data_IF_225320575640
#
_entry.id   IF_225320575640
#
_cell.length_a   1.000
_cell.length_b   1.000
_cell.length_c   1.000
_cell.angle_alpha   90.00
_cell.angle_beta   90.00
_cell.angle_gamma   90.00
#
_symmetry.space_group_name_H-M   'P 1'
#
loop_
_entity.id
_entity.type
_entity.pdbx_description
1 polymer ?
#
# COMPACT_ATOMS: atom_id res chain seq x y z
N UNK A 1 5.56 -25.20 3.09
CA UNK A 1 5.29 -24.15 3.94
C UNK A 1 6.38 -23.28 3.48
N UNK A 2 6.38 -21.95 3.53
CA UNK A 2 7.91 -21.27 2.92
C UNK A 2 8.74 -20.28 3.93
N UNK A 3 9.83 -20.89 4.72
CA UNK A 3 10.74 -20.99 6.15
C UNK A 3 10.55 -19.27 5.90
N UNK A 4 9.87 -18.75 6.97
CA UNK A 4 10.26 -17.36 7.46
C UNK A 4 11.16 -17.08 8.33
N UNK A 5 12.22 -16.19 8.11
CA UNK A 5 13.40 -16.20 8.39
C UNK A 5 12.51 -14.50 9.86
N UNK A 6 13.37 -14.50 11.11
CA UNK A 6 13.07 -13.47 11.79
C UNK A 6 14.30 -12.82 11.26
N UNK A 7 14.48 -12.01 10.54
CA UNK A 7 15.96 -10.59 10.87
C UNK A 7 16.12 -9.99 12.32
N UNK A 8 14.52 -9.43 12.98
CA UNK A 8 14.95 -8.94 13.98
C UNK A 8 13.51 -8.50 14.86
N UNK A 9 13.91 -8.70 16.06
CA UNK A 9 12.46 -8.20 16.89
C UNK A 9 12.99 -7.40 17.95
N UNK A 10 12.16 -6.32 18.14
CA UNK A 10 12.38 -5.46 19.01
C UNK A 10 11.06 -4.82 19.59
N UNK A 11 10.61 -5.10 21.65
CA UNK A 11 9.42 -4.63 21.90
C UNK A 11 8.93 -3.29 21.50
N UNK A 12 8.10 -2.57 21.65
CA UNK A 12 7.58 -1.77 21.29
C UNK A 12 6.37 -1.43 21.86
N UNK A 13 5.86 -0.30 22.79
CA UNK A 13 4.48 0.25 23.36
C UNK A 13 3.51 -1.20 23.54
N UNK A 14 4.64 -2.23 24.56
CA UNK A 14 4.06 -3.67 24.72
C UNK A 14 4.13 -4.39 24.12
N UNK A 15 4.13 -4.20 22.54
CA UNK A 15 3.80 -5.52 21.76
C UNK A 15 5.19 -5.19 21.20
N UNK A 16 5.05 -6.17 20.05
CA UNK A 16 6.92 -6.27 19.59
C UNK A 16 6.39 -5.97 18.19
N UNK A 17 7.81 -5.36 17.56
CA UNK A 17 8.37 -4.82 16.09
C UNK A 17 8.90 -5.80 15.74
N UNK A 18 8.47 -6.66 14.38
CA UNK A 18 9.51 -7.38 14.11
C UNK A 18 9.66 -7.10 12.74
N UNK A 19 10.95 -7.50 12.02
CA UNK A 19 11.16 -7.49 10.40
C UNK A 19 11.81 -9.13 10.16
N UNK A 20 10.68 -9.40 8.58
CA UNK A 20 10.86 -10.81 8.90
C UNK A 20 11.64 -10.61 7.22
N UNK A 21 12.20 -12.29 6.62
CA UNK A 21 12.59 -12.29 5.29
C UNK A 21 11.96 -13.69 4.81
N UNK A 22 11.68 -13.85 3.68
CA UNK A 22 11.54 -14.70 2.79
C UNK A 22 11.12 -15.40 1.82
N UNK A 23 11.65 -16.25 1.02
CA UNK A 23 11.89 -16.83 -0.52
C UNK A 23 9.98 -16.60 -1.04
N UNK A 24 10.33 -15.43 -1.85
CA UNK A 24 8.91 -15.14 -2.47
C UNK A 24 8.78 -16.26 -3.30
N UNK A 25 7.30 -16.67 -3.69
CA UNK A 25 7.22 -17.70 -5.13
C UNK A 25 7.09 -16.64 -6.35
N UNK A 26 5.90 -15.77 -5.76
CA UNK A 26 5.49 -14.59 -6.55
C UNK A 26 6.56 -13.69 -7.44
N UNK A 27 7.21 -13.24 -6.72
CA UNK A 27 8.25 -12.68 -6.97
C UNK A 27 9.95 -13.54 -7.52
N UNK A 28 9.86 -14.69 -7.09
CA UNK A 28 11.23 -14.92 -7.02
C UNK A 28 12.25 -14.28 -6.56
N UNK A 29 12.13 -13.86 -5.60
CA UNK A 29 13.29 -13.07 -5.18
C UNK A 29 13.12 -13.48 -3.35
N UNK A 30 13.92 -13.60 -3.09
CA UNK A 30 13.95 -12.84 -0.99
C UNK A 30 13.13 -11.40 -0.61
N UNK A 31 11.89 -11.49 -0.43
CA UNK A 31 11.17 -10.26 0.14
C UNK A 31 11.28 -10.33 1.78
N UNK A 32 11.52 -9.05 2.01
CA UNK A 32 11.45 -8.47 3.54
C UNK A 32 10.28 -7.76 3.39
N UNK A 33 9.90 -7.79 4.62
CA UNK A 33 8.48 -6.92 5.66
C UNK A 33 8.63 -6.69 6.78
N UNK A 34 7.61 -6.19 7.51
CA UNK A 34 7.70 -5.40 8.49
C UNK A 34 6.53 -5.65 9.26
N UNK A 35 6.62 -6.26 10.66
CA UNK A 35 5.82 -6.38 11.40
C UNK A 35 5.19 -6.23 12.88
N UNK A 36 4.39 -5.11 13.18
CA UNK A 36 4.17 -4.97 14.22
C UNK A 36 2.51 -6.16 15.00
N UNK A 37 3.31 -6.63 16.22
CA UNK A 37 2.24 -7.26 16.48
C UNK A 37 1.73 -6.35 18.58
N UNK A 38 0.45 -6.24 18.15
CA UNK A 38 0.03 -5.62 19.41
C UNK A 38 -0.21 -6.46 20.79
N UNK A 39 -0.02 -5.64 22.17
CA UNK A 39 0.25 -6.32 23.15
C UNK A 39 -1.46 -7.34 23.33
N UNK A 40 -2.47 -7.21 23.13
CA UNK A 40 -3.50 -7.66 23.43
C UNK A 40 -3.30 -9.60 22.69
N UNK A 41 -3.65 -9.90 23.74
CA UNK A 41 -3.71 -11.58 23.31
C UNK A 41 -5.05 -11.79 21.97
N UNK A 42 -4.71 -13.23 21.39
CA UNK A 42 -5.33 -14.16 20.28
C UNK A 42 -5.66 -13.17 19.32
N UNK A 43 -6.61 -13.69 18.17
CA UNK A 43 -6.24 -12.94 16.70
C UNK A 43 -6.71 -11.45 16.23
N UNK A 44 -6.09 -10.73 15.80
CA UNK A 44 -6.23 -9.16 15.77
C UNK A 44 -6.40 -8.68 13.97
N UNK A 45 -6.88 -8.11 14.02
CA UNK A 45 -7.52 -6.91 12.73
C UNK A 45 -5.89 -7.00 12.27
N UNK A 46 -6.21 -6.92 11.12
CA UNK A 46 -4.76 -6.57 10.13
C UNK A 46 -5.12 -5.77 9.24
N UNK A 47 -4.14 -4.28 9.14
CA UNK A 47 -3.96 -3.42 8.34
C UNK A 47 -2.76 -3.64 7.38
N UNK A 48 -2.42 -3.52 6.40
CA UNK A 48 -1.23 -3.31 5.26
C UNK A 48 -0.88 -2.01 5.32
N UNK A 49 0.26 -1.66 5.46
CA UNK A 49 0.75 -0.15 4.93
C UNK A 49 1.65 -0.12 3.70
N UNK A 50 1.71 -0.13 2.49
CA UNK A 50 2.12 0.12 1.05
C UNK A 50 2.65 1.76 1.62
N UNK A 51 4.02 1.19 0.85
CA UNK A 51 4.95 2.24 0.82
C UNK A 51 4.64 2.62 -0.92
N UNK A 52 5.66 4.31 -0.26
CA UNK A 52 5.50 4.81 -1.84
C UNK A 52 7.19 4.60 -2.73
N UNK A 53 7.30 5.69 -3.86
CA UNK A 53 8.62 5.40 -4.35
C UNK A 53 10.02 5.56 -3.41
N UNK A 54 10.64 4.26 -4.04
CA UNK A 54 11.91 4.18 -3.37
C UNK A 54 11.99 3.79 -2.26
N UNK A 55 10.73 4.01 -1.37
CA UNK A 55 10.69 3.05 -0.45
C UNK A 55 10.81 1.14 -0.09
N UNK A 56 11.59 1.16 1.38
CA UNK A 56 10.99 -0.25 1.85
C UNK A 56 10.42 -0.36 2.99
N UNK A 57 10.38 -1.74 3.53
CA UNK A 57 9.58 -1.79 4.82
C UNK A 57 9.69 -0.74 6.23
N UNK A 58 10.92 -0.63 5.71
CA UNK A 58 12.22 0.21 6.82
C UNK A 58 11.20 1.87 6.90
N UNK A 59 11.04 2.03 5.83
CA UNK A 59 10.81 3.60 6.06
C UNK A 59 9.61 4.14 6.68
N UNK A 60 8.44 3.56 6.57
CA UNK A 60 7.21 3.26 7.41
C UNK A 60 7.69 2.78 8.58
N UNK A 61 7.94 1.95 8.61
CA UNK A 61 8.60 1.15 10.28
C UNK A 61 9.18 2.39 11.21
N UNK A 62 10.33 2.92 11.01
CA UNK A 62 10.79 4.05 11.19
C UNK A 62 10.03 5.37 11.46
N UNK A 63 9.86 6.07 10.38
CA UNK A 63 9.94 7.20 10.68
C UNK A 63 7.90 7.13 10.50
N UNK A 64 7.00 6.53 10.25
CA UNK A 64 5.70 6.55 10.54
C UNK A 64 4.55 6.69 11.33
N UNK A 65 5.52 6.13 13.06
CA UNK A 65 5.06 6.33 14.36
C UNK A 65 3.83 5.93 14.49
N UNK A 66 3.00 4.76 13.82
CA UNK A 66 2.46 3.92 13.82
C UNK A 66 2.35 3.01 14.88
N UNK A 67 3.09 2.64 15.58
CA UNK A 67 3.05 1.75 16.78
C UNK A 67 2.40 1.85 17.71
N UNK A 68 2.36 3.12 18.65
CA UNK A 68 1.34 3.63 20.00
C UNK A 68 0.55 3.57 19.48
N UNK A 69 -0.32 3.63 18.22
CA UNK A 69 -1.94 3.80 18.11
C UNK A 69 -2.41 2.33 17.71
N UNK A 70 -1.07 1.81 16.94
CA UNK A 70 -1.87 0.15 16.46
C UNK A 70 -1.42 -0.40 18.41
N UNK A 71 -1.09 -0.45 18.88
CA UNK A 71 -1.05 -0.78 20.68
C UNK A 71 -2.15 -0.65 20.98
N UNK A 72 -2.40 0.72 21.16
CA UNK A 72 -3.73 0.66 21.80
C UNK A 72 -5.02 0.70 21.15
N UNK A 73 -5.12 0.30 19.92
CA UNK A 73 -6.01 -0.15 18.88
C UNK A 73 -6.10 -1.57 18.81
N UNK A 74 -5.03 -2.53 18.82
CA UNK A 74 -5.10 -3.70 19.30
C UNK A 74 -4.82 -4.01 17.60
N UNK A 75 -4.19 -3.27 16.58
CA UNK A 75 -4.15 -3.36 15.22
C UNK A 75 -2.58 -4.31 14.78
N UNK A 76 -2.61 -5.37 14.17
CA UNK A 76 -1.04 -5.73 13.57
C UNK A 76 -0.95 -5.00 12.06
N UNK A 77 0.45 -4.43 12.29
CA UNK A 77 0.34 -3.28 11.34
C UNK A 77 1.79 -4.47 10.49
N UNK A 78 1.04 -4.56 8.72
CA UNK A 78 2.34 -5.05 8.18
C UNK A 78 2.75 -4.12 7.15
N UNK A 79 3.77 -3.94 6.69
CA UNK A 79 4.47 -3.36 5.95
C UNK A 79 5.60 -3.77 4.88
N UNK A 80 5.11 -4.55 3.86
CA UNK A 80 6.11 -5.23 2.95
C UNK A 80 6.96 -3.78 2.10
N UNK A 81 8.03 -4.65 1.44
CA UNK A 81 8.99 -3.77 0.37
C UNK A 81 8.23 -3.83 -0.73
N UNK A 82 8.88 -2.38 -1.40
CA UNK A 82 7.81 -1.76 -2.68
C UNK A 82 8.48 -2.74 -4.01
N UNK A 83 9.27 -3.52 -3.93
CA UNK A 83 9.37 -4.48 -5.24
C UNK A 83 10.22 -5.42 -4.38
N UNK A 84 10.55 -6.37 -5.74
CA UNK A 84 11.45 -7.01 -5.44
C UNK A 84 12.75 -6.37 -5.76
N UNK A 85 14.19 -6.94 -5.06
CA UNK A 85 15.07 -6.91 -5.44
C UNK A 85 16.51 -7.50 -5.21
N UNK A 86 17.51 -6.73 -5.86
CA UNK A 86 18.92 -7.93 -6.00
C UNK A 86 19.38 -7.95 -7.33
N UNK A 87 20.41 -8.33 -7.47
CA UNK A 87 21.74 -7.71 -8.30
C UNK A 87 21.27 -8.96 -9.80
N UNK A 88 20.07 -9.86 -9.15
CA UNK A 88 19.53 -10.93 -10.59
C UNK A 88 17.99 -10.24 -10.95
N UNK A 89 17.94 -9.08 -10.07
CA UNK A 89 16.36 -8.06 -10.65
C UNK A 89 16.17 -7.50 -11.69
N UNK A 90 16.00 -7.24 -12.47
CA UNK A 90 15.90 -5.87 -13.45
C UNK A 90 15.82 -4.68 -12.85
N UNK A 91 16.35 -3.35 -13.29
CA UNK A 91 16.22 -2.38 -12.83
C UNK A 91 16.30 -0.94 -13.74
N UNK A 92 15.95 -0.46 -12.94
CA UNK A 92 16.31 1.05 -14.10
C UNK A 92 17.10 2.18 -13.63
N UNK A 93 18.10 3.13 -13.73
CA UNK A 93 18.26 4.28 -13.45
C UNK A 93 17.57 5.13 -12.94
N UNK A 94 16.14 5.69 -13.26
CA UNK A 94 15.47 6.38 -12.77
C UNK A 94 14.65 5.98 -11.38
N UNK A 95 14.47 7.01 -10.36
CA UNK A 95 13.98 6.39 -9.02
C UNK A 95 12.59 6.07 -8.96
N UNK A 96 11.90 6.24 -10.23
CA UNK A 96 10.72 6.31 -10.54
C UNK A 96 10.14 4.97 -11.27
N UNK A 97 10.95 4.26 -11.55
CA UNK A 97 10.89 2.87 -12.23
C UNK A 97 11.85 1.64 -11.59
N UNK A 98 11.64 0.58 -11.95
CA UNK A 98 12.06 -0.38 -11.31
C UNK A 98 12.43 -1.15 -9.63
N UNK A 99 13.39 -0.99 -9.51
CA UNK A 99 13.59 -1.52 -7.76
C UNK A 99 12.98 -0.21 -6.91
N UNK A 100 12.43 -0.55 -5.84
CA UNK A 100 11.43 0.59 -5.18
C UNK A 100 10.39 1.19 -5.94
N UNK A 101 9.77 0.48 -7.23
CA UNK A 101 9.10 1.11 -7.94
C UNK A 101 7.83 0.43 -8.80
N UNK A 102 7.56 -0.43 -8.16
CA UNK A 102 6.48 -1.53 -8.05
C UNK A 102 5.32 -1.32 -9.03
N UNK A 103 4.69 -0.59 -8.33
CA UNK A 103 3.25 0.05 -8.61
C UNK A 103 2.48 -1.12 -8.12
N UNK A 104 2.51 -2.25 -7.17
CA UNK A 104 1.61 -2.89 -6.98
C UNK A 104 0.69 -3.37 -8.42
N UNK A 105 1.91 -3.48 -9.48
CA UNK A 105 1.15 -4.64 -10.56
C UNK A 105 1.95 -5.54 -10.72
N UNK A 106 1.41 -6.70 -10.78
CA UNK A 106 1.96 -7.45 -12.02
C UNK A 106 2.49 -7.16 -13.39
N UNK A 107 3.69 -7.10 -13.65
CA UNK A 107 4.61 -6.96 -15.02
C UNK A 107 4.13 -7.88 -15.79
N UNK A 108 3.94 -7.72 -17.54
CA UNK A 108 3.01 -8.23 -18.45
C UNK A 108 4.69 -8.44 -19.13
N UNK A 109 5.06 -7.07 -19.25
CA UNK A 109 6.27 -7.17 -20.21
C UNK A 109 7.72 -7.73 -19.83
N UNK A 110 8.74 -7.86 -20.81
CA UNK A 110 9.85 -8.41 -20.34
C UNK A 110 10.56 -6.70 -20.05
N UNK A 111 11.88 -7.21 -19.08
CA UNK A 111 11.88 -8.01 -18.63
C UNK A 111 11.43 -8.51 -17.05
N UNK A 112 10.40 -7.34 -16.79
CA UNK A 112 9.97 -7.48 -15.54
C UNK A 112 8.94 -8.11 -15.58
N UNK A 113 8.22 -8.89 -16.03
CA UNK A 113 7.04 -9.74 -16.28
C UNK A 113 7.56 -11.03 -15.00
N UNK A 114 9.08 -11.37 -15.30
CA UNK A 114 9.85 -12.22 -14.34
C UNK A 114 9.64 -12.33 -12.89
N UNK A 115 9.76 -11.00 -12.33
CA UNK A 115 9.93 -10.87 -10.85
C UNK A 115 8.73 -9.41 -10.14
N UNK A 116 8.23 -8.50 -11.31
CA UNK A 116 7.69 -7.49 -10.59
C UNK A 116 6.28 -8.20 -10.60
N UNK A 117 5.44 -8.44 -9.42
CA UNK A 117 4.73 -9.48 -9.31
C UNK A 117 4.24 -9.05 -8.39
N UNK A 118 4.19 -7.27 -7.86
CA UNK A 118 3.92 -7.24 -6.75
C UNK A 118 2.21 -7.32 -6.36
N UNK A 119 1.28 -6.95 -6.85
CA UNK A 119 -0.25 -7.36 -7.25
C UNK A 119 -0.30 -8.86 -6.43
N UNK A 120 0.08 -9.97 -6.93
CA UNK A 120 -0.15 -10.73 -6.65
C UNK A 120 0.58 -11.66 -4.89
N UNK A 121 1.67 -10.69 -4.84
CA UNK A 121 2.39 -10.69 -3.44
C UNK A 121 1.63 -10.34 -2.29
N UNK A 122 1.17 -9.01 -2.69
CA UNK A 122 0.40 -8.11 -2.02
C UNK A 122 -1.14 -8.42 -1.20
N UNK A 123 -1.80 -9.23 -2.36
CA UNK A 123 -2.82 -9.51 -2.27
C UNK A 123 -3.57 -11.41 -1.73
N UNK A 124 -2.63 -12.13 -2.23
CA UNK A 124 -2.00 -13.28 -2.17
C UNK A 124 -1.39 -14.09 -1.07
N UNK A 125 0.18 -13.88 -1.56
CA UNK A 125 1.21 -14.15 -0.44
C UNK A 125 1.49 -14.00 0.66
N UNK A 126 1.92 -12.26 0.45
CA UNK A 126 1.61 -11.94 1.75
C UNK A 126 0.59 -12.07 2.83
N UNK A 127 -0.45 -11.65 3.20
CA UNK A 127 -1.56 -12.23 3.98
C UNK A 127 -1.82 -13.58 4.20
N UNK A 128 -1.60 -14.62 3.57
CA UNK A 128 -1.68 -16.15 3.80
C UNK A 128 -0.36 -16.04 4.30
N UNK A 129 0.99 -15.42 4.42
CA UNK A 129 1.83 -15.67 4.97
C UNK A 129 1.81 -14.89 6.34
N UNK A 130 1.26 -13.63 6.55
CA UNK A 130 0.79 -13.08 8.09
C UNK A 130 0.12 -14.03 8.44
N UNK A 131 -1.19 -14.86 7.94
CA UNK A 131 -2.27 -15.47 8.36
C UNK A 131 -1.59 -16.90 9.39
N UNK A 132 -0.43 -17.46 8.76
CA UNK A 132 0.23 -18.45 9.25
C UNK A 132 0.99 -18.56 10.51
N UNK A 133 1.97 -16.94 10.33
CA UNK A 133 3.02 -16.56 11.03
C UNK A 133 2.95 -16.05 12.45
N UNK A 134 1.82 -15.55 12.27
CA UNK A 134 1.29 -14.08 13.67
C UNK A 134 -0.43 -14.83 13.84
N UNK A 135 -0.95 -14.11 14.97
CA UNK A 135 -1.62 -13.80 15.87
C UNK A 135 -2.75 -13.23 15.03
N UNK A 136 -3.31 -13.55 13.64
CA UNK A 136 -3.67 -12.29 12.84
C UNK A 136 -4.71 -12.85 12.15
N UNK A 137 -6.52 -12.03 12.33
CA UNK A 137 -7.38 -12.20 11.91
C UNK A 137 -7.43 -11.37 10.20
N UNK A 138 -6.93 -12.45 9.01
CA UNK A 138 -6.81 -12.14 7.99
C UNK A 138 -8.59 -11.91 7.40
N UNK A 139 -10.05 -12.55 7.97
CA UNK A 139 -11.11 -11.93 7.59
C UNK A 139 -11.58 -10.35 7.64
N UNK A 140 -10.48 -9.72 8.91
CA UNK A 140 -10.79 -8.22 9.25
C UNK A 140 -9.79 -7.61 8.65
N UNK A 141 -9.31 -7.48 7.29
CA UNK A 141 -8.08 -6.79 7.15
C UNK A 141 -8.96 -5.37 6.04
N UNK A 142 -7.75 -4.48 6.65
CA UNK A 142 -7.64 -3.21 5.76
C UNK A 142 -6.05 -3.10 4.94
N UNK A 143 -6.39 -1.91 3.92
CA UNK A 143 -5.19 -1.24 3.31
C UNK A 143 -5.16 -0.02 3.18
N UNK A 144 -3.85 0.41 3.66
CA UNK A 144 -3.81 1.96 3.08
C UNK A 144 -2.25 2.16 2.81
N UNK A 145 -2.06 3.38 2.35
CA UNK A 145 -0.14 3.21 2.12
C UNK A 145 -0.73 5.15 1.29
N UNK A 146 1.06 5.06 0.80
CA UNK A 146 1.49 6.33 0.91
C UNK A 146 1.76 6.88 -0.54
N UNK A 147 1.27 7.72 -1.24
CA UNK A 147 1.79 8.14 -2.69
C UNK A 147 1.77 7.10 -4.11
N UNK A 148 2.16 6.04 -4.15
CA UNK A 148 2.54 4.86 -5.11
C UNK A 148 1.84 3.72 -4.12
N UNK A 149 1.98 3.98 -3.05
CA UNK A 149 1.28 2.83 -2.20
C UNK A 149 0.30 3.57 -2.14
N UNK A 150 -0.39 4.36 -1.84
CA UNK A 150 -1.59 5.35 -1.87
C UNK A 150 -2.32 4.81 -3.13
N UNK A 151 -1.96 4.72 -4.34
CA UNK A 151 -2.29 4.28 -5.48
C UNK A 151 -2.65 3.03 -5.73
N UNK A 152 -1.24 2.31 -4.83
CA UNK A 152 -1.62 0.50 -4.45
C UNK A 152 -3.21 0.19 -3.78
N UNK A 153 -3.12 0.82 -2.96
CA UNK A 153 -4.57 0.53 -1.47
C UNK A 153 -5.50 0.48 -2.18
N UNK A 154 -5.83 1.87 -3.32
CA UNK A 154 -6.82 1.57 -4.20
C UNK A 154 -7.49 0.78 -4.57
N UNK A 155 -6.28 0.30 -5.87
CA UNK A 155 -6.21 -0.71 -6.57
C UNK A 155 -6.45 -2.08 -6.64
N UNK A 156 -6.07 -2.09 -5.21
CA UNK A 156 -6.13 -3.52 -4.57
C UNK A 156 -7.17 -3.64 -4.18
N UNK A 157 -7.68 -2.75 -3.32
CA UNK A 157 -9.10 -2.66 -2.62
C UNK A 157 -10.13 -2.69 -3.71
N UNK A 158 -10.09 -1.89 -4.58
CA UNK A 158 -11.35 -1.96 -5.68
C UNK A 158 -11.39 -3.05 -6.70
N UNK A 159 -10.17 -3.73 -6.72
CA UNK A 159 -10.10 -5.05 -7.81
C UNK A 159 -10.09 -6.09 -6.62
N UNK A 160 -10.36 -6.23 -5.43
CA UNK A 160 -10.72 -7.45 -4.53
C UNK A 160 -12.04 -7.13 -3.52
N UNK A 161 -12.90 -7.04 -4.39
CA UNK A 161 -14.27 -6.80 -3.18
C UNK A 161 -14.80 -7.82 -2.32
N UNK A 162 -15.17 -7.19 -1.13
CA UNK A 162 -15.25 -8.05 0.05
C UNK A 162 -14.02 -8.27 0.79
N UNK A 163 -12.64 -8.34 -0.15
CA UNK A 163 -11.51 -8.23 1.28
C UNK A 163 -11.14 -7.57 2.21
N UNK A 164 -11.13 -6.21 1.75
CA UNK A 164 -10.67 -5.25 2.58
C UNK A 164 -12.19 -4.23 3.09
N UNK A 165 -12.30 -4.32 4.64
CA UNK A 165 -13.44 -3.71 4.85
C UNK A 165 -13.10 -2.45 5.21
N UNK A 166 -12.02 -1.61 5.49
CA UNK A 166 -11.58 -0.44 5.93
C UNK A 166 -10.11 -0.19 4.52
N UNK A 167 -10.05 1.73 4.22
CA UNK A 167 -9.44 1.68 2.84
C UNK A 167 -9.31 2.78 3.16
N UNK A 168 -7.81 3.33 3.16
CA UNK A 168 -7.57 4.64 3.48
C UNK A 168 -6.14 5.06 2.19
N UNK A 169 -5.51 6.26 2.54
CA UNK A 169 -4.54 6.74 1.55
C UNK A 169 -4.02 8.22 2.13
N UNK A 170 -2.65 8.43 2.28
CA UNK A 170 -1.82 9.44 1.84
C UNK A 170 -1.77 10.06 0.73
N UNK A 171 -1.91 10.64 0.53
CA UNK A 171 -1.11 11.55 -0.76
C UNK A 171 -1.19 10.58 -2.17
N UNK A 172 -2.51 9.95 -2.51
CA UNK A 172 -2.28 8.37 -3.19
C UNK A 172 -1.72 9.44 -5.04
N UNK A 173 -1.28 8.29 -5.69
CA UNK A 173 -1.49 8.35 -6.99
C UNK A 173 -2.98 8.14 -7.57
N UNK A 174 -4.10 8.93 -7.42
CA UNK A 174 -5.09 8.75 -7.69
C UNK A 174 -5.66 8.39 -9.56
N UNK A 175 -5.03 8.49 -10.58
CA UNK A 175 -5.13 8.08 -12.09
C UNK A 175 -3.90 7.74 -12.43
N UNK A 176 -2.92 7.02 -11.86
CA UNK A 176 -2.03 6.67 -13.13
C UNK A 176 -1.86 6.73 -14.53
N UNK A 177 -2.83 6.27 -15.00
CA UNK A 177 -2.73 6.57 -16.83
C UNK A 177 -2.96 7.93 -17.40
N UNK A 178 -2.98 8.67 -16.38
CA UNK A 178 -3.52 10.16 -16.23
C UNK A 178 -2.16 11.13 -16.74
N UNK A 179 -0.87 10.87 -15.67
CA UNK A 179 -0.41 11.15 -14.94
C UNK A 179 1.62 10.66 -15.32
N UNK A 180 2.49 11.39 -15.45
CA UNK A 180 3.95 11.19 -15.68
C UNK A 180 4.12 10.02 -14.79
N UNK A 181 4.56 9.52 -13.95
CA UNK A 181 5.07 8.19 -13.13
C UNK A 181 3.95 7.33 -13.25
N UNK A 182 2.73 7.46 -13.69
CA UNK A 182 1.92 6.27 -13.98
C UNK A 182 1.84 5.63 -15.11
N UNK A 183 2.02 6.59 -16.36
CA UNK A 183 2.24 6.56 -17.58
C UNK A 183 3.38 5.61 -18.19
N UNK A 184 4.44 6.28 -17.19
CA UNK A 184 5.61 5.67 -17.27
C UNK A 184 6.12 4.28 -16.75
N UNK A 185 5.66 3.73 -15.71
CA UNK A 185 5.05 2.42 -15.06
C UNK A 185 4.37 1.47 -16.00
N UNK A 186 3.11 1.97 -16.21
CA UNK A 186 1.96 1.17 -16.85
C UNK A 186 2.50 0.73 -17.89
N UNK A 187 2.84 1.98 -19.17
CA UNK A 187 3.87 1.57 -20.24
C UNK A 187 4.48 0.79 -20.12
N UNK A 188 5.80 0.55 -18.91
CA UNK A 188 6.34 -0.58 -18.91
C UNK A 188 6.74 -2.04 -18.11
N UNK A 189 5.58 -1.75 -17.12
CA UNK A 189 5.16 -2.80 -16.98
C UNK A 189 4.07 -4.02 -17.54
N UNK A 190 3.36 -2.68 -18.21
CA UNK A 190 1.86 -3.71 -18.66
C UNK A 190 2.05 -3.29 -20.26
N UNK A 191 2.70 -2.50 -21.09
CA UNK A 191 2.85 -2.55 -22.36
C UNK A 191 2.13 -1.00 -22.55
N UNK A 192 2.05 -0.45 -24.03
CA UNK A 192 1.91 0.44 -24.79
C UNK A 192 -0.07 0.81 -25.11
N UNK A 193 -0.40 -0.56 -24.67
CA UNK A 193 -2.31 -0.67 -24.76
C UNK A 193 -2.68 -0.13 -23.37
N UNK A 194 -3.37 1.27 -23.58
CA UNK A 194 -3.79 2.19 -22.59
C UNK A 194 -4.75 1.23 -21.96
N UNK A 195 -5.85 0.00 -22.91
CA UNK A 195 -7.14 -0.26 -22.10
C UNK A 195 -6.89 -1.04 -21.59
N UNK A 196 -5.24 -1.89 -21.42
CA UNK A 196 -5.00 -2.66 -19.98
C UNK A 196 -4.77 -2.20 -18.58
N UNK A 197 -4.43 -0.60 -18.46
CA UNK A 197 -4.32 0.05 -17.71
C UNK A 197 -5.57 0.27 -16.77
N UNK A 198 -6.72 0.30 -17.08
CA UNK A 198 -7.69 0.85 -16.81
C UNK A 198 -7.97 -0.26 -15.15
N UNK A 199 -7.65 -1.63 -15.40
CA UNK A 199 -7.74 -2.37 -13.92
C UNK A 199 -6.82 -1.71 -13.07
N UNK A 200 -5.80 -0.56 -13.49
CA UNK A 200 -4.78 -0.44 -12.12
C UNK A 200 -4.82 1.59 -11.85
N UNK A 201 -5.85 1.56 -12.06
CA UNK A 201 -6.22 3.19 -12.07
C UNK A 201 -7.33 3.03 -11.47
N UNK A 202 -7.76 3.96 -10.55
CA UNK A 202 -8.18 3.82 -9.06
C UNK A 202 -9.72 4.61 -9.48
N UNK A 203 -9.34 5.48 -10.15
CA UNK A 203 -10.65 6.53 -11.21
C UNK A 203 -11.36 5.57 -12.07
N UNK A 204 -10.50 5.38 -12.77
CA UNK A 204 -11.30 4.20 -13.99
C UNK A 204 -11.84 3.31 -13.52
N UNK A 205 -11.35 2.55 -12.73
CA UNK A 205 -11.90 1.53 -11.72
C UNK A 205 -13.18 1.96 -11.39
N UNK A 206 -13.61 3.28 -10.81
CA UNK A 206 -14.72 3.34 -9.35
C UNK A 206 -15.75 4.45 -11.00
N UNK A 207 -14.88 4.36 -12.10
CA UNK A 207 -16.05 4.93 -13.36
C UNK A 207 -16.62 3.60 -13.79
N UNK A 208 -16.00 2.43 -13.78
CA UNK A 208 -16.19 1.00 -14.62
C UNK A 208 -17.28 0.57 -13.45
N UNK A 209 -17.55 1.12 -12.16
CA UNK A 209 -18.63 0.57 -11.13
C UNK A 209 -17.74 -0.25 -10.71
N UNK A 210 -16.51 -0.19 -10.08
CA UNK A 210 -15.92 -0.96 -8.71
C UNK A 210 -16.20 0.16 -7.68
N UNK A 211 -17.01 -0.63 -6.28
CA UNK A 211 -17.12 -0.60 -5.38
C UNK A 211 -16.07 -0.45 -4.12
N UNK A 212 -15.93 0.88 -3.36
CA UNK A 212 -15.51 0.63 -2.01
C UNK A 212 -16.21 0.68 -1.09
N UNK A 213 -16.33 0.75 0.50
CA UNK A 213 -17.64 0.08 1.33
C UNK A 213 -17.00 1.86 1.65
N UNK A 214 -16.35 2.83 1.99
CA UNK A 214 -15.86 3.99 2.56
C UNK A 214 -14.54 4.54 2.27
N UNK A 215 -14.20 5.35 2.08
CA UNK A 215 -12.75 5.79 2.10
C UNK A 215 -12.03 7.19 2.52
N UNK A 216 -11.01 7.29 3.30
CA UNK A 216 -10.32 8.23 3.58
C UNK A 216 -9.18 8.45 2.77
N UNK A 217 -8.84 9.62 2.66
CA UNK A 217 -8.05 10.30 1.59
C UNK A 217 -7.25 11.26 2.48
N UNK A 218 -6.09 12.17 3.17
CA UNK A 218 -4.93 13.08 2.75
C UNK A 218 -4.31 13.42 2.04
N UNK A 219 -4.49 14.52 1.95
CA UNK A 219 -3.89 15.24 0.92
C UNK A 219 -2.66 16.66 1.34
N UNK A 220 -1.64 16.75 1.49
CA UNK A 220 -0.82 17.84 1.63
C UNK A 220 -1.01 19.07 0.87
N UNK A 221 -1.29 20.46 1.10
CA UNK A 221 -1.27 21.05 0.45
C UNK A 221 -0.31 21.94 -0.23
N UNK A 222 0.74 21.46 0.33
CA UNK A 222 2.41 22.00 0.17
C UNK A 222 2.63 20.63 -0.55
N UNK A 223 2.60 20.04 -0.70
CA UNK A 223 3.15 18.45 -1.82
C UNK A 223 3.27 18.74 -3.01
N UNK A 224 4.27 19.11 -3.19
CA UNK A 224 5.04 19.39 -5.00
C UNK A 224 4.84 18.80 -6.22
N UNK A 225 3.83 17.50 -5.55
CA UNK A 225 3.47 16.87 -6.58
C UNK A 225 1.96 16.91 -6.90
N UNK A 226 1.49 17.58 -5.93
CA UNK A 226 -0.36 17.55 -5.79
C UNK A 226 -0.60 17.59 -7.28
N UNK A 227 -0.62 18.63 -8.18
CA UNK A 227 -0.75 19.18 -9.27
C UNK A 227 -0.63 18.04 -10.52
N UNK A 228 0.55 18.05 -10.60
CA UNK A 228 1.12 16.79 -11.72
C UNK A 228 1.23 15.50 -11.34
N UNK A 229 1.08 14.79 -10.32
CA UNK A 229 1.01 13.37 -10.02
C UNK A 229 -0.05 12.59 -9.03
N UNK A 230 -0.70 13.45 -7.99
CA UNK A 230 -1.86 12.55 -7.40
C UNK A 230 -2.91 13.13 -7.85
N UNK A 231 -3.24 14.67 -8.67
CA UNK A 231 -4.23 15.15 -8.51
C UNK A 231 -5.76 14.64 -7.56
N UNK A 232 -6.10 14.63 -6.57
CA UNK A 232 -7.28 13.75 -5.87
C UNK A 232 -8.33 14.94 -6.39
N UNK A 233 -8.45 16.08 -7.38
CA UNK A 233 -9.82 16.26 -7.55
C UNK A 233 -10.49 15.14 -8.17
N UNK A 234 -9.74 14.41 -9.01
CA UNK A 234 -10.56 13.56 -10.66
C UNK A 234 -10.80 12.33 -9.32
N UNK A 235 -10.31 11.66 -8.56
CA UNK A 235 -11.13 10.98 -7.26
C UNK A 235 -12.12 11.30 -6.83
N UNK A 236 -12.24 12.47 -6.04
CA UNK A 236 -13.64 13.23 -5.56
C UNK A 236 -14.36 13.34 -6.66
N UNK A 237 -14.01 13.40 -8.22
CA UNK A 237 -15.72 13.59 -9.16
C UNK A 237 -15.60 12.38 -9.17
N UNK A 238 -14.94 11.21 -9.77
CA UNK A 238 -15.02 9.78 -9.75
C UNK A 238 -16.40 9.05 -9.14
N UNK A 239 -15.60 9.57 -7.57
CA UNK A 239 -16.41 8.88 -6.30
C UNK A 239 -18.22 9.50 -6.20
N UNK A 240 -18.21 10.83 -6.38
CA UNK A 240 -19.11 11.73 -6.13
C UNK A 240 -20.72 11.04 -7.38
N UNK A 241 -19.71 11.02 -8.78
CA UNK A 241 -20.44 10.36 -9.24
C UNK A 241 -21.01 9.05 -9.33
N UNK A 242 -20.18 8.32 -8.66
CA UNK A 242 -20.49 6.77 -8.56
C UNK A 242 -20.87 6.68 -7.15
N UNK A 243 -20.79 7.30 -6.72
CA UNK A 243 -22.14 7.15 -4.96
C UNK A 243 -20.89 6.61 -4.28
N UNK A 244 -19.99 6.64 -3.99
CA UNK A 244 -18.87 6.29 -3.20
C UNK A 244 -18.77 6.97 -2.12
N UNK A 245 -18.81 6.81 -0.68
CA UNK A 245 -18.62 7.83 0.01
C UNK A 245 -16.81 8.10 -0.06
N UNK A 246 -16.57 9.40 -0.11
CA UNK A 246 -15.17 10.16 0.34
C UNK A 246 -15.06 11.24 1.49
N UNK A 247 -13.96 10.76 2.01
CA UNK A 247 -13.54 11.24 3.07
C UNK A 247 -12.06 12.08 2.68
N UNK A 248 -12.25 13.41 1.58
CA UNK A 248 -11.20 14.02 1.32
C UNK A 248 -10.65 15.02 2.30
N UNK A 249 -9.76 15.04 2.65
CA UNK A 249 -8.61 16.26 3.90
C UNK A 249 -7.56 16.76 3.24
N UNK A 250 -7.88 17.93 2.68
CA UNK A 250 -6.75 18.76 2.14
C UNK A 250 -6.38 19.44 3.59
N UNK A 251 -5.02 19.06 3.66
CA UNK A 251 -3.86 19.39 5.25
C UNK A 251 -3.13 20.42 4.16
N UNK A 252 -3.62 21.76 5.28
CA UNK A 252 -3.25 22.97 5.06
C UNK A 252 -1.33 23.12 5.74
N UNK A 253 -0.51 23.20 4.47
CA UNK A 253 0.85 23.51 4.58
C UNK A 253 1.72 22.51 5.06
N UNK A 254 0.91 21.28 4.39
CA UNK A 254 1.88 19.61 4.74
C UNK A 254 2.04 19.43 3.17
N UNK A 255 3.64 19.46 3.09
CA UNK A 255 4.04 18.32 2.31
C UNK A 255 3.94 16.71 1.69
N UNK A 256 4.76 16.29 1.01
CA UNK A 256 4.91 14.56 0.94
C UNK A 256 5.34 13.61 1.75
N UNK A 257 6.33 14.70 2.69
CA UNK A 257 7.14 13.88 3.62
C UNK A 257 6.93 13.05 5.21
N UNK A 258 7.38 12.16 5.38
CA UNK A 258 6.89 11.53 6.82
C UNK A 258 6.20 12.45 7.95
N UNK A 259 7.32 13.58 7.68
CA UNK A 259 6.62 14.36 8.83
C UNK A 259 4.78 14.42 8.63
N UNK A 260 4.53 14.75 7.32
CA UNK A 260 2.78 14.72 7.17
C UNK A 260 2.30 13.02 7.38
N UNK A 261 2.85 12.02 6.93
CA UNK A 261 2.34 10.72 7.36
C UNK A 261 2.19 10.40 8.79
N UNK A 262 3.08 10.59 9.65
CA UNK A 262 3.41 10.53 10.99
C UNK A 262 2.16 11.60 11.73
N UNK A 263 2.10 12.88 11.35
CA UNK A 263 0.89 13.67 12.01
C UNK A 263 -0.52 13.21 12.20
N UNK A 264 -0.52 12.44 10.61
CA UNK A 264 -2.07 12.26 10.16
C UNK A 264 -2.18 10.24 10.61
N UNK A 265 -1.14 9.43 11.07
CA UNK A 265 -1.32 8.59 11.27
C UNK A 265 -2.15 7.58 12.38
N UNK A 266 -2.16 8.57 13.44
CA UNK A 266 -3.05 7.74 14.28
C UNK A 266 -4.66 7.98 13.87
N UNK A 267 -4.88 8.63 13.27
CA UNK A 267 -6.36 9.12 12.78
C UNK A 267 -6.47 8.18 11.57
N UNK A 268 -5.90 7.39 10.32
CA UNK A 268 -5.96 6.74 9.51
C UNK A 268 -6.24 5.43 10.26
N UNK A 269 -5.33 4.90 11.49
CA UNK A 269 -5.56 3.87 12.12
C UNK A 269 -6.63 4.27 12.79
N UNK A 270 -7.20 4.81 13.66
CA UNK A 270 -8.31 5.21 14.14
C UNK A 270 -9.46 4.91 13.07
N UNK A 271 -9.87 5.14 11.95
CA UNK A 271 -10.10 4.83 10.93
C UNK A 271 -10.48 3.51 10.56
N UNK A 272 -9.55 2.53 10.53
CA UNK A 272 -9.51 1.27 10.27
C UNK A 272 -10.43 0.38 11.40
N UNK A 273 -9.51 0.86 12.29
CA UNK A 273 -10.09 0.29 13.79
C UNK A 273 -11.57 0.26 13.67
N UNK A 274 -12.18 1.33 13.56
CA UNK A 274 -13.66 1.31 13.63
C UNK A 274 -14.36 0.54 12.62
N UNK A 275 -14.04 0.43 11.51
CA UNK A 275 -14.11 -0.95 10.51
C UNK A 275 -14.03 -2.32 10.90
N UNK A 276 -13.27 -2.49 11.50
CA UNK A 276 -12.31 -3.81 11.84
C UNK A 276 -13.00 -4.34 12.84
N UNK A 277 -13.67 -4.10 13.47
CA UNK A 277 -13.93 -4.25 15.00
C UNK A 277 -13.49 -4.73 16.01
#
# INVERSE_FOLDING_TARGET
MTALETVSTVKSFGGVQGVYKHRSVETGTDMTFAVFVPPQPGPRPVVIYLSGLTCTHANVMEKGEYRKAAAELGLIVVCPDTSPRGESVPNDEAYDFGQGAGFYVDATEAPWATNFRMWSYVTQELPALVAEHFPADTARQGVFGHSMGGHGALTVALRSPGVYRSVSAFAPIVAPSQVPWGQKALTGYLGPDQSKWRAHDAVALIEDGAKLPDLLVDVGTADPFLERELKPELLRAACDKAGVELTLRMQKGYDHSYYFISTFMQAHLTWHAARLG
#
